data_IF_428093968079
#
_entry.id   IF_428093968079
#
_cell.length_a   1.000
_cell.length_b   1.000
_cell.length_c   1.000
_cell.angle_alpha   90.00
_cell.angle_beta   90.00
_cell.angle_gamma   90.00
#
_symmetry.space_group_name_H-M   'P 1'
#
loop_
_entity.id
_entity.type
_entity.pdbx_description
1 polymer ?
#
# COMPACT_ATOMS: atom_id res chain seq x y z
N UNK A 1 -11.22 -1.43 -7.82
CA UNK A 1 -12.25 -2.65 -7.56
C UNK A 1 -13.78 -1.35 -7.40
N UNK A 2 -14.51 -1.48 -8.11
CA UNK A 2 -15.86 -1.05 -7.47
C UNK A 2 -16.42 -1.40 -5.97
N UNK A 3 -16.97 -0.59 -5.48
CA UNK A 3 -17.65 -0.72 -4.34
C UNK A 3 -18.48 -2.07 -4.14
N UNK A 4 -19.23 -2.51 -5.00
CA UNK A 4 -20.27 -3.57 -5.23
C UNK A 4 -19.60 -4.68 -5.70
N UNK A 5 -18.10 -4.83 -6.44
CA UNK A 5 -17.60 -5.96 -6.68
C UNK A 5 -17.06 -6.32 -4.97
N UNK A 6 -16.81 -5.62 -3.97
CA UNK A 6 -16.32 -5.54 -2.62
C UNK A 6 -17.53 -5.69 -1.41
N UNK A 7 -18.46 -5.64 -2.10
CA UNK A 7 -19.87 -5.94 -1.31
C UNK A 7 -20.13 -4.81 0.26
N UNK A 8 -19.40 -3.66 -0.56
CA UNK A 8 -19.13 -2.67 0.61
C UNK A 8 -20.35 -1.40 0.32
N UNK A 9 -21.11 -0.81 1.24
CA UNK A 9 -21.88 0.07 0.82
C UNK A 9 -21.84 1.20 1.71
N UNK A 10 -22.35 2.39 1.79
CA UNK A 10 -21.91 3.49 2.41
C UNK A 10 -23.45 3.27 3.38
N UNK A 11 -23.44 2.96 4.27
CA UNK A 11 -24.69 2.72 5.42
C UNK A 11 -24.59 3.81 6.69
N UNK A 12 -25.76 3.98 6.69
CA UNK A 12 -26.23 5.28 7.88
C UNK A 12 -25.68 4.37 9.27
N UNK A 13 -24.54 5.44 9.58
CA UNK A 13 -24.46 5.36 11.37
C UNK A 13 -25.53 5.02 12.17
N UNK A 14 -25.61 3.83 12.90
CA UNK A 14 -26.18 3.56 13.58
C UNK A 14 -25.53 3.62 15.38
N UNK A 15 -26.49 4.74 16.25
CA UNK A 15 -25.86 4.87 17.67
C UNK A 15 -25.68 3.26 18.29
N UNK A 16 -24.62 3.33 19.42
CA UNK A 16 -24.61 2.01 20.09
C UNK A 16 -25.96 1.42 20.48
N UNK A 17 -26.80 2.81 21.06
CA UNK A 17 -28.02 2.40 21.87
C UNK A 17 -28.86 2.00 20.93
N UNK A 18 -29.11 1.89 20.29
CA UNK A 18 -30.06 2.68 18.99
C UNK A 18 -30.09 1.13 18.03
N UNK A 19 -29.01 0.28 18.28
CA UNK A 19 -28.17 -1.26 17.41
C UNK A 19 -29.61 -2.24 17.40
N UNK A 20 -30.62 -1.92 18.36
CA UNK A 20 -31.86 -3.38 18.79
C UNK A 20 -32.86 -2.55 18.00
N UNK A 21 -32.67 -0.90 17.72
CA UNK A 21 -34.09 -0.56 17.29
C UNK A 21 -33.87 -0.68 15.37
N UNK A 22 -35.06 -0.54 14.71
CA UNK A 22 -35.60 -0.91 13.51
C UNK A 22 -34.81 0.58 12.53
N UNK A 23 -33.84 0.14 11.84
CA UNK A 23 -32.46 0.96 11.08
C UNK A 23 -33.43 1.55 10.26
N UNK A 24 -34.74 1.41 9.31
CA UNK A 24 -35.51 1.90 8.55
C UNK A 24 -35.59 3.62 8.68
N UNK A 25 -35.49 3.54 9.72
CA UNK A 25 -36.10 4.88 10.57
C UNK A 25 -34.96 6.21 10.66
N UNK A 26 -33.88 5.91 11.11
CA UNK A 26 -32.78 6.63 11.27
C UNK A 26 -32.82 7.90 9.73
N UNK A 27 -32.88 8.98 10.79
CA UNK A 27 -32.23 10.07 9.57
C UNK A 27 -30.94 10.42 10.06
N UNK A 28 -29.75 9.52 9.75
CA UNK A 28 -28.44 10.55 9.83
C UNK A 28 -27.65 10.97 9.31
N UNK A 29 -26.88 12.05 8.95
CA UNK A 29 -26.00 12.60 8.06
C UNK A 29 -24.48 11.69 8.17
N UNK A 30 -24.37 10.79 8.96
CA UNK A 30 -23.45 10.45 9.38
C UNK A 30 -23.56 8.84 8.58
N UNK A 31 -22.46 8.50 7.49
CA UNK A 31 -22.38 7.22 7.23
C UNK A 31 -21.33 6.46 7.32
N UNK A 32 -21.39 5.41 7.51
CA UNK A 32 -19.85 4.60 7.86
C UNK A 32 -20.18 3.69 6.62
N UNK A 33 -19.06 3.39 6.05
CA UNK A 33 -18.47 2.43 5.16
C UNK A 33 -18.99 0.67 5.91
N UNK A 34 -19.55 0.34 5.20
CA UNK A 34 -19.65 -1.34 6.08
C UNK A 34 -19.89 -2.42 4.61
N UNK A 35 -19.64 -3.84 5.53
CA UNK A 35 -19.87 -4.51 4.72
C UNK A 35 -21.23 -4.94 4.35
N UNK A 36 -22.08 -5.24 3.18
CA UNK A 36 -23.43 -5.30 2.77
C UNK A 36 -23.92 -6.75 3.20
N UNK A 37 -23.00 -7.88 3.24
CA UNK A 37 -22.74 -9.06 3.60
C UNK A 37 -22.16 -9.81 4.93
N UNK A 38 -23.06 -10.39 5.89
CA UNK A 38 -22.74 -11.08 7.02
C UNK A 38 -21.42 -11.89 6.56
N UNK A 39 -20.51 -11.73 7.70
CA UNK A 39 -18.93 -12.17 7.32
C UNK A 39 -18.37 -13.78 7.04
N UNK A 40 -19.49 -14.54 7.18
CA UNK A 40 -19.15 -15.87 6.77
C UNK A 40 -18.93 -15.89 6.02
N UNK A 41 -19.40 -14.67 4.98
CA UNK A 41 -19.33 -15.50 3.47
C UNK A 41 -17.84 -14.69 2.72
N UNK A 42 -17.26 -13.93 3.77
CA UNK A 42 -16.36 -13.22 3.39
C UNK A 42 -14.84 -14.35 3.74
N UNK A 43 -14.66 -15.15 4.47
CA UNK A 43 -14.10 -15.82 4.56
C UNK A 43 -13.05 -16.48 3.78
N UNK A 44 -13.92 -16.79 2.36
CA UNK A 44 -13.00 -17.39 1.13
C UNK A 44 -12.24 -16.42 0.22
N UNK A 45 -12.38 -14.72 0.64
CA UNK A 45 -11.73 -13.53 -0.22
C UNK A 45 -10.31 -13.83 0.33
N UNK A 46 -9.58 -14.64 -0.08
CA UNK A 46 -7.84 -14.55 0.02
C UNK A 46 -7.40 -12.90 -0.12
N UNK A 47 -7.77 -11.92 -0.53
CA UNK A 47 -7.26 -10.79 -0.53
C UNK A 47 -7.58 -9.97 0.96
N UNK A 48 -7.28 -10.80 2.53
CA UNK A 48 -7.18 -10.02 3.35
C UNK A 48 -6.54 -8.55 3.33
N UNK A 49 -6.32 -7.82 2.59
CA UNK A 49 -5.78 -6.91 2.64
C UNK A 49 -6.99 -5.52 3.38
N UNK A 50 -7.26 -4.82 4.23
CA UNK A 50 -8.12 -3.95 4.95
C UNK A 50 -7.26 -2.56 4.01
N UNK A 51 -6.95 -2.47 3.12
CA UNK A 51 -6.73 -1.34 2.45
C UNK A 51 -8.44 -0.32 2.12
N UNK A 52 -8.44 1.08 2.90
CA UNK A 52 -9.20 1.27 2.58
C UNK A 52 -9.43 1.76 1.25
N UNK A 53 -10.32 1.06 0.27
CA UNK A 53 -10.84 0.81 -1.02
C UNK A 53 -10.45 2.32 -1.92
N UNK A 54 -11.22 3.37 -1.02
CA UNK A 54 -11.27 4.94 -1.74
C UNK A 54 -10.15 5.69 -1.30
N UNK A 55 -9.26 5.23 -1.14
CA UNK A 55 -8.45 6.53 -0.82
C UNK A 55 -6.54 5.94 -1.25
N UNK A 56 -6.75 6.53 -3.12
CA UNK A 56 -5.59 6.47 -3.75
C UNK A 56 -4.96 7.91 -3.59
N UNK A 57 -3.70 7.75 -2.62
CA UNK A 57 -2.61 8.90 -2.57
C UNK A 57 -2.50 9.27 -4.13
N UNK A 58 -2.76 10.98 -4.24
CA UNK A 58 -2.47 11.69 -5.15
C UNK A 58 -0.59 11.46 -5.57
N UNK A 59 -0.29 11.77 -4.52
CA UNK A 59 1.42 11.82 -4.37
C UNK A 59 1.93 10.57 -4.06
N UNK A 60 2.79 10.42 -4.75
CA UNK A 60 3.95 8.92 -4.96
C UNK A 60 4.29 8.74 -3.35
N UNK A 61 4.31 7.76 -2.86
CA UNK A 61 4.35 7.33 -1.46
C UNK A 61 6.23 7.02 -1.85
N UNK A 62 6.52 8.02 -1.05
CA UNK A 62 8.64 8.25 -1.47
C UNK A 62 8.95 6.55 -1.21
N UNK A 63 8.65 5.78 -0.35
CA UNK A 63 9.19 4.48 0.00
C UNK A 63 8.61 3.26 -0.82
N UNK A 64 7.72 3.78 -2.05
CA UNK A 64 7.39 2.57 -3.07
C UNK A 64 8.08 2.13 -3.27
N UNK A 65 9.52 2.86 -4.16
CA UNK A 65 10.30 2.54 -4.86
C UNK A 65 11.45 1.76 -4.51
N UNK A 66 10.85 0.19 -4.27
CA UNK A 66 11.82 -1.21 -4.27
C UNK A 66 12.73 -0.92 -5.11
N UNK A 67 14.17 -0.46 -5.21
CA UNK A 67 14.94 -0.83 -6.09
C UNK A 67 15.63 -2.05 -6.19
N UNK A 68 15.60 -3.41 -5.25
CA UNK A 68 15.95 -4.09 -4.93
C UNK A 68 15.15 -5.10 -6.04
N UNK A 69 16.14 -5.77 -6.62
CA UNK A 69 15.57 -6.90 -7.35
C UNK A 69 16.36 -8.14 -6.64
N UNK A 70 15.34 -9.33 -6.72
CA UNK A 70 16.02 -10.19 -6.00
C UNK A 70 16.06 -11.33 -7.32
N UNK A 71 16.81 -12.17 -8.08
CA UNK A 71 17.14 -13.03 -9.32
C UNK A 71 17.84 -14.47 -8.88
N UNK A 72 17.58 -15.49 -9.39
CA UNK A 72 17.99 -16.91 -9.59
C UNK A 72 19.14 -16.79 -10.67
N UNK A 73 20.49 -17.08 -10.75
CA UNK A 73 21.34 -17.01 -11.89
C UNK A 73 21.20 -18.69 -11.92
N UNK A 74 21.23 -18.72 -13.59
CA UNK A 74 21.10 -19.86 -13.45
C UNK A 74 22.53 -21.10 -13.96
N UNK A 75 23.52 -21.28 -12.53
CA UNK A 75 24.11 -22.01 -12.16
C UNK A 75 23.63 -23.44 -11.92
N UNK A 76 24.49 -24.35 -12.07
CA UNK A 76 24.56 -25.61 -11.27
C UNK A 76 25.63 -25.94 -9.71
N UNK A 77 25.00 -25.32 -8.85
CA UNK A 77 23.64 -25.19 -8.54
C UNK A 77 23.21 -23.54 -8.38
N UNK A 78 22.01 -23.24 -8.66
CA UNK A 78 21.81 -21.80 -8.72
C UNK A 78 21.74 -20.77 -7.52
N UNK A 79 22.63 -19.87 -7.55
CA UNK A 79 22.86 -18.49 -7.50
C UNK A 79 21.44 -17.77 -6.64
N UNK A 80 21.21 -17.66 -5.82
CA UNK A 80 20.44 -16.14 -5.58
C UNK A 80 20.97 -15.07 -4.82
N UNK A 81 20.71 -14.09 -5.97
CA UNK A 81 21.30 -12.65 -5.88
C UNK A 81 20.39 -11.51 -5.60
N UNK A 82 20.71 -10.68 -4.52
CA UNK A 82 20.10 -9.54 -4.40
C UNK A 82 20.71 -8.57 -4.57
N UNK A 83 20.04 -7.30 -5.49
CA UNK A 83 20.71 -6.17 -6.59
C UNK A 83 20.33 -5.30 -6.13
N UNK A 84 20.59 -3.85 -5.58
CA UNK A 84 19.65 -3.04 -5.61
C UNK A 84 20.68 -1.91 -6.93
N UNK A 85 19.94 -1.38 -7.80
CA UNK A 85 20.40 -0.95 -8.71
C UNK A 85 20.75 0.95 -8.45
N UNK A 86 20.33 1.18 -7.28
CA UNK A 86 20.26 2.74 -6.81
C UNK A 86 21.58 2.56 -6.06
N UNK A 87 21.85 1.65 -5.26
CA UNK A 87 22.91 1.64 -4.15
C UNK A 87 24.12 1.04 -4.85
N UNK A 88 24.01 -0.07 -5.36
CA UNK A 88 24.88 -0.94 -5.92
C UNK A 88 25.48 -0.60 -7.54
N UNK A 89 26.61 -0.94 -8.05
CA UNK A 89 27.24 -0.56 -9.29
C UNK A 89 27.63 -2.65 -9.76
N UNK A 90 26.49 -2.43 -11.07
CA UNK A 90 26.53 -3.56 -11.66
C UNK A 90 28.45 -4.20 -11.98
N UNK A 91 29.07 -3.81 -12.07
CA UNK A 91 30.52 -4.21 -12.38
C UNK A 91 31.06 -4.34 -10.93
N UNK A 92 31.05 -3.94 -10.37
CA UNK A 92 31.91 -3.77 -8.88
C UNK A 92 30.55 -5.14 -8.13
N UNK A 93 29.34 -5.48 -8.61
CA UNK A 93 28.53 -6.35 -7.91
C UNK A 93 29.04 -7.90 -8.49
N UNK A 94 29.52 -7.77 -10.24
CA UNK A 94 29.73 -8.63 -11.28
C UNK A 94 31.39 -9.51 -10.52
N UNK A 95 32.23 -8.54 -10.55
CA UNK A 95 33.51 -8.95 -9.86
C UNK A 95 33.84 -9.25 -9.12
N UNK A 96 32.93 -8.21 -7.61
CA UNK A 96 33.06 -8.99 -6.56
C UNK A 96 32.50 -9.87 -5.41
N UNK A 97 31.15 -10.64 -6.64
CA UNK A 97 30.46 -11.50 -5.93
C UNK A 97 31.57 -13.08 -6.60
N UNK A 98 31.50 -13.98 -5.30
CA UNK A 98 32.87 -15.03 -5.13
C UNK A 98 32.17 -16.24 -5.65
N UNK A 99 30.57 -16.05 -5.90
CA UNK A 99 29.82 -17.24 -5.48
C UNK A 99 29.87 -17.71 -7.44
N UNK A 100 30.39 -16.43 -8.04
CA UNK A 100 30.21 -16.82 -9.48
C UNK A 100 31.49 -17.03 -10.22
N UNK A 101 31.93 -17.69 -10.61
CA UNK A 101 33.05 -18.32 -11.30
C UNK A 101 33.59 -17.56 -12.30
N UNK A 102 34.86 -17.25 -12.22
CA UNK A 102 35.82 -15.97 -12.93
C UNK A 102 35.38 -16.09 -14.65
N UNK A 103 35.05 -17.20 -15.03
CA UNK A 103 34.85 -17.03 -16.53
C UNK A 103 33.52 -16.87 -16.97
N UNK A 104 32.76 -16.61 -16.14
CA UNK A 104 31.12 -16.57 -15.85
C UNK A 104 30.85 -14.90 -15.65
N UNK A 105 31.82 -14.45 -15.33
CA UNK A 105 31.29 -13.01 -14.64
C UNK A 105 31.14 -12.08 -15.79
N UNK A 106 31.58 -11.87 -17.19
CA UNK A 106 30.61 -11.10 -18.09
C UNK A 106 29.54 -11.57 -18.84
N UNK A 107 28.77 -13.15 -18.35
CA UNK A 107 27.55 -13.54 -18.51
C UNK A 107 26.86 -12.92 -17.78
N UNK A 108 27.00 -13.26 -16.40
CA UNK A 108 26.17 -12.85 -14.98
C UNK A 108 26.26 -11.12 -15.10
N UNK A 109 26.90 -10.40 -15.62
CA UNK A 109 27.18 -9.09 -15.99
C UNK A 109 26.27 -8.60 -16.65
N UNK A 110 25.84 -9.25 -18.00
CA UNK A 110 24.98 -8.86 -19.20
C UNK A 110 23.62 -9.35 -18.02
N UNK A 111 23.53 -10.61 -17.99
CA UNK A 111 22.05 -10.87 -17.20
C UNK A 111 21.69 -10.44 -16.06
N UNK A 112 22.57 -10.10 -15.20
CA UNK A 112 22.51 -8.72 -14.32
C UNK A 112 21.97 -7.30 -14.81
N UNK A 113 22.74 -6.89 -15.99
CA UNK A 113 22.09 -5.72 -16.78
C UNK A 113 20.60 -6.29 -17.16
N UNK A 114 20.25 -7.15 -17.49
CA UNK A 114 19.06 -7.11 -18.01
C UNK A 114 18.18 -7.81 -17.42
N UNK A 115 17.98 -8.13 -15.89
CA UNK A 115 17.36 -7.94 -14.93
C UNK A 115 17.19 -6.74 -14.38
N UNK A 116 18.25 -6.27 -14.17
CA UNK A 116 18.03 -4.48 -14.41
C UNK A 116 16.86 -3.76 -14.85
N UNK A 117 17.15 -4.23 -16.35
CA UNK A 117 16.05 -3.21 -17.64
C UNK A 117 14.94 -3.92 -17.24
N UNK A 118 14.62 -5.21 -17.05
CA UNK A 118 13.37 -6.02 -16.70
C UNK A 118 12.99 -5.07 -15.83
N UNK A 119 13.35 -4.79 -14.20
CA UNK A 119 12.95 -4.78 -12.97
C UNK A 119 12.62 -3.05 -13.51
N UNK A 120 13.51 -2.30 -13.85
CA UNK A 120 13.13 -1.17 -14.36
C UNK A 120 11.77 -0.24 -15.07
N UNK A 121 11.65 -1.64 -15.83
CA UNK A 121 10.48 -1.64 -16.73
C UNK A 121 9.19 -2.23 -16.22
N UNK A 122 9.24 -2.62 -15.58
CA UNK A 122 8.10 -3.32 -14.65
C UNK A 122 7.75 -2.23 -13.43
N UNK A 123 8.87 -1.14 -12.91
CA UNK A 123 8.22 -0.50 -12.20
C UNK A 123 7.88 0.87 -13.00
N UNK A 124 8.60 1.63 -14.43
CA UNK A 124 7.88 2.35 -15.21
C UNK A 124 6.51 2.72 -15.49
N UNK A 125 5.95 0.88 -15.99
CA UNK A 125 4.50 0.80 -16.55
C UNK A 125 3.71 1.49 -15.57
N UNK A 126 3.26 0.73 -14.24
CA UNK A 126 2.39 1.31 -13.14
C UNK A 126 2.37 2.58 -12.79
N UNK A 127 3.98 3.20 -12.60
CA UNK A 127 4.24 4.62 -12.70
C UNK A 127 3.42 5.44 -13.70
N UNK A 128 3.63 5.34 -15.29
CA UNK A 128 3.45 5.64 -15.60
C UNK A 128 1.95 5.51 -15.80
N UNK A 129 0.95 4.45 -15.46
CA UNK A 129 -0.14 4.39 -15.99
C UNK A 129 -0.58 4.89 -14.76
N UNK A 130 -0.17 5.05 -13.62
CA UNK A 130 -0.56 5.94 -12.36
C UNK A 130 -0.92 7.15 -12.82
N UNK A 131 0.69 8.21 -13.10
CA UNK A 131 0.60 9.72 -13.46
C UNK A 131 -1.25 9.94 -14.62
N UNK A 132 -1.32 8.73 -15.57
CA UNK A 132 -2.26 8.89 -16.79
C UNK A 132 -3.33 8.57 -16.22
N UNK A 133 -4.11 8.08 -15.30
CA UNK A 133 -4.82 7.52 -14.55
C UNK A 133 -5.00 9.18 -13.37
N UNK A 134 -3.98 9.63 -12.71
CA UNK A 134 -4.21 11.37 -11.93
C UNK A 134 -4.79 12.56 -13.08
N UNK A 135 -3.86 12.48 -13.93
CA UNK A 135 -4.16 13.59 -15.45
C UNK A 135 -4.99 13.43 -15.98
N UNK A 136 -5.99 12.36 -16.48
CA UNK A 136 -7.22 11.93 -16.60
C UNK A 136 -8.54 12.39 -15.62
N UNK A 137 -8.09 12.40 -14.21
CA UNK A 137 -9.14 12.67 -13.48
C UNK A 137 -9.76 13.66 -13.59
N UNK A 138 -11.19 13.97 -13.05
CA UNK A 138 -11.89 15.00 -13.46
C UNK A 138 -11.10 16.20 -12.27
N UNK A 139 -10.86 17.65 -12.79
CA UNK A 139 -10.67 18.65 -11.62
C UNK A 139 -11.05 18.59 -10.32
N UNK A 140 -12.62 18.26 -10.08
CA UNK A 140 -13.34 18.46 -9.29
C UNK A 140 -12.90 17.44 -8.43
N UNK A 141 -12.44 16.02 -8.41
CA UNK A 141 -12.11 15.13 -7.94
C UNK A 141 -10.74 14.91 -7.15
N UNK A 142 -9.95 15.33 -8.49
CA UNK A 142 -8.79 15.82 -8.16
C UNK A 142 -8.08 16.88 -6.81
N UNK A 143 -9.27 18.37 -7.22
CA UNK A 143 -9.14 18.91 -5.69
C UNK A 143 -9.78 18.64 -4.31
N UNK A 144 -10.86 17.46 -4.59
CA UNK A 144 -11.00 16.39 -3.49
C UNK A 144 -9.96 16.33 -2.61
N UNK A 145 -9.90 15.40 -3.89
CA UNK A 145 -8.18 14.41 -3.12
C UNK A 145 -7.29 15.19 -2.24
N UNK A 146 -6.98 16.27 -2.91
CA UNK A 146 -5.97 17.24 -2.40
C UNK A 146 -6.40 17.94 -1.00
N UNK A 147 -7.53 17.88 -1.03
CA UNK A 147 -8.27 18.49 0.34
C UNK A 147 -8.65 17.35 1.93
N UNK A 148 -7.95 16.24 1.03
CA UNK A 148 -8.41 15.46 2.14
C UNK A 148 -7.58 15.92 3.43
N UNK A 149 -8.16 15.75 4.40
CA UNK A 149 -7.93 15.96 5.98
C UNK A 149 -8.12 14.54 6.47
N UNK A 150 -6.65 14.21 7.14
CA UNK A 150 -6.63 13.02 8.11
C UNK A 150 -6.43 13.41 9.37
N UNK A 151 -7.42 12.77 10.18
CA UNK A 151 -7.40 13.07 11.90
C UNK A 151 -7.41 11.30 12.60
N UNK A 152 -6.22 11.46 13.42
CA UNK A 152 -6.11 10.51 13.94
C UNK A 152 -6.54 10.27 15.78
N UNK A 153 -7.80 9.68 15.95
CA UNK A 153 -8.28 9.90 17.40
C UNK A 153 -7.24 8.90 18.30
N UNK A 154 -6.85 9.51 19.28
CA UNK A 154 -6.26 8.26 20.44
C UNK A 154 -7.40 8.77 21.53
N UNK A 155 -7.67 7.53 22.72
CA UNK A 155 -8.60 7.52 23.37
C UNK A 155 -8.08 8.69 24.56
N UNK A 156 -8.79 9.49 25.44
CA UNK A 156 -8.43 10.39 26.47
C UNK A 156 -8.50 9.39 27.76
N UNK A 157 -7.17 10.00 28.26
CA UNK A 157 -6.80 9.13 29.53
C UNK A 157 -7.94 10.03 30.71
N UNK A 158 -8.43 9.19 30.69
CA UNK A 158 -9.69 8.78 32.04
C UNK A 158 -8.94 7.91 33.01
N UNK A 159 -9.42 7.59 34.61
CA UNK A 159 -8.84 6.75 35.60
C UNK A 159 -8.94 5.13 35.40
N UNK A 160 -10.61 4.95 33.57
CA UNK A 160 -10.47 3.76 33.85
C UNK A 160 -9.80 3.79 32.41
N UNK A 161 -9.18 4.33 31.70
CA UNK A 161 -8.10 4.25 30.76
C UNK A 161 -6.75 4.14 30.82
N UNK A 162 -5.91 2.79 29.84
CA UNK A 162 -4.56 3.07 30.14
C UNK A 162 -4.13 3.88 29.29
N UNK A 163 -2.56 4.22 30.02
CA UNK A 163 -1.96 5.86 29.22
C UNK A 163 -1.18 5.08 28.06
N UNK A 164 -1.99 6.33 27.02
CA UNK A 164 -1.81 5.62 25.47
C UNK A 164 -0.76 6.83 24.98
N UNK A 165 0.04 7.74 26.12
CA UNK A 165 0.93 8.60 25.44
C UNK A 165 1.73 8.13 24.54
N UNK A 166 2.55 6.75 25.00
CA UNK A 166 3.64 6.20 24.51
C UNK A 166 3.78 5.86 23.26
N UNK A 167 2.29 5.75 23.00
CA UNK A 167 1.89 4.91 21.77
C UNK A 167 0.94 5.70 20.40
N UNK A 168 1.13 7.04 21.05
CA UNK A 168 0.73 8.14 19.80
C UNK A 168 1.66 8.07 18.52
N UNK A 169 1.42 7.58 17.55
CA UNK A 169 1.68 7.79 16.36
C UNK A 169 1.05 8.89 15.46
N UNK A 170 2.02 9.37 14.13
CA UNK A 170 1.25 10.33 13.82
C UNK A 170 1.26 9.16 11.82
N UNK A 171 1.74 8.16 12.00
CA UNK A 171 1.86 7.16 10.79
C UNK A 171 0.12 6.47 11.19
N UNK A 172 -0.95 6.72 9.97
CA UNK A 172 -2.25 6.18 10.17
C UNK A 172 -1.98 4.23 9.67
N UNK A 173 -1.27 4.14 8.89
CA UNK A 173 -0.47 2.56 8.51
C UNK A 173 0.81 2.89 7.57
N UNK A 174 1.54 1.66 7.90
CA UNK A 174 3.09 1.82 7.54
C UNK A 174 2.61 2.09 5.56
N UNK A 175 1.74 1.80 5.13
CA UNK A 175 1.82 1.72 3.78
C UNK A 175 1.16 3.39 3.32
N UNK A 176 0.31 4.24 4.61
CA UNK A 176 -0.47 5.29 4.02
C UNK A 176 0.24 6.44 5.11
N UNK A 177 0.08 7.36 4.47
CA UNK A 177 0.87 8.99 5.17
C UNK A 177 0.66 8.93 6.60
N UNK A 178 0.71 10.18 6.59
CA UNK A 178 0.95 10.94 8.02
C UNK A 178 -0.63 11.34 8.46
N UNK A 179 -0.91 11.39 9.43
CA UNK A 179 -2.53 11.90 9.95
C UNK A 179 -2.17 13.72 9.66
N UNK A 180 -3.05 14.24 9.34
CA UNK A 180 -2.62 15.90 9.36
C UNK A 180 -2.60 16.34 11.30
N UNK A 181 -3.61 15.79 11.68
CA UNK A 181 -4.37 16.31 13.13
C UNK A 181 -4.38 14.75 14.10
N UNK A 182 -3.14 14.90 15.07
CA UNK A 182 -3.07 14.03 15.71
C UNK A 182 -4.13 14.30 17.21
N UNK A 183 -4.75 13.55 17.81
CA UNK A 183 -5.87 13.91 18.47
C UNK A 183 -5.97 13.14 19.89
#
# INVERSE_FOLDING_TARGET
>A
MPMEAMKMAWVPYVPLEDRLSRTDSLKTKIFTLDYTQQRSALEHLETGRFCMPYYMPLQHIEDEDHTDISFLYPLDPPILCYFDWETDDCEDYAYGNKDVPEDEKERFKEFLKEKVREGKRELKQPKEARKKAIDGMDPKTKEAFENIKFYKFYPVKTPDTPDVTNVKSRYINKYYRNAHYLM
#
